data_IF_757201388131
#
_entry.id   IF_757201388131
#
_cell.length_a   1.000
_cell.length_b   1.000
_cell.length_c   1.000
_cell.angle_alpha   90.00
_cell.angle_beta   90.00
_cell.angle_gamma   90.00
#
_symmetry.space_group_name_H-M   'P 1'
#
loop_
_entity.id
_entity.type
_entity.pdbx_description
1 polymer ?
#
# COMPACT_ATOMS: atom_id res chain seq x y z
N UNK A 1 -16.57 7.00 35.65
CA UNK A 1 -16.95 7.31 34.15
C UNK A 1 -18.39 7.57 34.04
N UNK A 2 -19.19 7.94 33.82
CA UNK A 2 -20.64 7.29 33.47
C UNK A 2 -20.25 7.05 32.13
N UNK A 3 -21.43 6.29 31.63
CA UNK A 3 -21.77 5.19 30.66
C UNK A 3 -21.73 6.51 29.56
N UNK A 4 -22.61 7.49 29.58
CA UNK A 4 -22.78 8.47 28.93
C UNK A 4 -21.84 9.44 28.24
N UNK A 5 -20.32 9.70 29.73
CA UNK A 5 -19.38 10.00 29.15
C UNK A 5 -18.41 9.62 28.16
N UNK A 6 -18.98 8.04 28.26
CA UNK A 6 -17.79 7.33 27.42
C UNK A 6 -18.31 7.24 25.85
N UNK A 7 -19.76 7.43 25.81
CA UNK A 7 -20.35 7.63 24.31
C UNK A 7 -19.68 8.87 23.77
N UNK A 8 -20.64 9.88 24.69
CA UNK A 8 -19.96 11.00 23.88
C UNK A 8 -18.40 11.20 23.53
N UNK A 9 -17.40 10.67 24.53
CA UNK A 9 -16.17 10.83 24.00
C UNK A 9 -15.51 9.49 22.28
N UNK A 10 -16.35 8.99 22.38
CA UNK A 10 -16.44 7.43 20.98
C UNK A 10 -17.17 8.56 19.72
N UNK A 11 -17.85 9.50 20.03
CA UNK A 11 -18.31 9.97 18.84
C UNK A 11 -17.25 11.36 18.74
N UNK A 12 -16.65 11.93 19.57
CA UNK A 12 -15.84 12.92 19.53
C UNK A 12 -14.91 13.03 17.69
N UNK A 13 -15.00 14.11 17.71
CA UNK A 13 -14.20 14.35 15.52
C UNK A 13 -12.89 14.42 16.44
N UNK A 14 -12.32 13.82 15.41
CA UNK A 14 -10.42 13.67 15.60
C UNK A 14 -10.49 14.39 14.16
N UNK A 15 -11.14 15.16 13.69
CA UNK A 15 -11.00 16.46 12.59
C UNK A 15 -9.63 16.87 13.04
N UNK A 16 -8.41 17.18 11.79
CA UNK A 16 -7.43 18.08 12.31
C UNK A 16 -7.30 19.12 11.55
N UNK A 17 -7.32 20.40 12.10
CA UNK A 17 -7.08 21.55 11.25
C UNK A 17 -6.33 21.43 10.11
N UNK A 18 -6.82 22.23 8.90
CA UNK A 18 -6.39 22.02 7.63
C UNK A 18 -7.26 22.74 6.88
N UNK A 19 -6.27 23.26 5.85
CA UNK A 19 -6.72 24.20 4.68
C UNK A 19 -7.22 23.57 3.77
N UNK A 20 -7.32 22.44 3.58
CA UNK A 20 -8.41 21.73 2.30
C UNK A 20 -9.75 21.85 2.29
N UNK A 21 -10.62 21.66 1.48
CA UNK A 21 -11.81 21.72 1.72
C UNK A 21 -12.65 20.59 2.18
N UNK A 22 -13.49 20.40 2.45
CA UNK A 22 -14.39 19.34 2.77
C UNK A 22 -14.70 17.85 2.05
N UNK A 23 -14.75 18.56 0.35
CA UNK A 23 -14.52 17.50 -0.03
C UNK A 23 -13.35 16.97 -0.81
N UNK A 24 -12.29 17.84 -0.57
CA UNK A 24 -11.10 17.52 -0.64
C UNK A 24 -10.80 16.65 0.50
N UNK A 25 -10.63 16.77 1.79
CA UNK A 25 -10.68 16.06 2.82
C UNK A 25 -11.57 14.25 2.78
N UNK A 26 -12.38 14.80 2.24
CA UNK A 26 -13.02 13.20 2.31
C UNK A 26 -12.41 12.24 0.92
N UNK A 27 -12.29 12.63 -0.25
CA UNK A 27 -11.74 11.84 -1.44
C UNK A 27 -10.53 11.50 -1.24
N UNK A 28 -9.51 12.32 -0.71
CA UNK A 28 -8.14 12.18 -0.60
C UNK A 28 -7.80 11.06 0.28
N UNK A 29 -8.70 11.27 1.77
CA UNK A 29 -8.83 10.41 2.39
C UNK A 29 -9.46 8.91 2.50
N UNK A 30 -10.32 9.19 1.39
CA UNK A 30 -10.89 7.81 0.72
C UNK A 30 -9.77 6.83 -0.08
N UNK A 31 -9.45 7.76 -0.44
CA UNK A 31 -8.60 7.08 -1.89
C UNK A 31 -6.90 5.99 -1.37
N UNK A 32 -6.36 7.56 -0.40
CA UNK A 32 -5.19 7.07 0.51
C UNK A 32 -5.22 5.79 1.29
N UNK A 33 -6.79 6.11 1.97
CA UNK A 33 -7.07 4.34 3.11
C UNK A 33 -7.18 3.13 1.86
N UNK A 34 -7.93 3.54 0.65
CA UNK A 34 -7.88 1.93 -0.07
C UNK A 34 -6.43 1.82 -0.23
N UNK A 35 -5.24 2.55 -0.58
CA UNK A 35 -4.06 2.46 -1.23
C UNK A 35 -3.47 2.27 0.14
N UNK A 36 -3.51 2.40 1.35
CA UNK A 36 -2.83 1.81 2.62
C UNK A 36 -3.52 0.69 2.87
N UNK A 37 -4.63 0.17 2.30
CA UNK A 37 -5.43 -1.14 2.53
C UNK A 37 -4.66 -2.47 1.42
N UNK A 38 -4.14 -1.65 0.07
CA UNK A 38 -3.40 -2.63 -1.09
C UNK A 38 -1.98 -2.43 -0.59
N UNK A 39 -1.26 -1.35 0.49
CA UNK A 39 0.05 -1.92 0.60
C UNK A 39 0.03 -2.74 2.02
N UNK A 40 -0.84 -2.49 2.96
CA UNK A 40 -0.77 -4.12 4.05
C UNK A 40 -0.98 -5.13 2.83
N UNK A 41 -1.98 -5.52 2.35
CA UNK A 41 -2.04 -6.65 1.40
C UNK A 41 -1.10 -7.09 0.64
N UNK A 42 -0.22 -6.35 0.25
CA UNK A 42 0.84 -6.28 -1.06
C UNK A 42 1.78 -7.09 -0.06
N UNK A 43 2.15 -6.28 0.94
CA UNK A 43 3.24 -6.65 2.11
C UNK A 43 3.25 -7.64 2.44
N UNK A 44 2.26 -8.46 2.89
CA UNK A 44 1.71 -9.86 3.55
C UNK A 44 1.54 -11.05 2.55
N UNK A 45 1.64 -10.22 1.09
CA UNK A 45 1.56 -11.44 -0.16
C UNK A 45 3.29 -11.92 -0.28
N UNK A 46 3.59 -10.71 -0.05
CA UNK A 46 5.10 -10.28 -0.65
C UNK A 46 6.10 -10.93 0.71
N UNK A 47 5.88 -11.18 1.98
CA UNK A 47 5.84 -11.78 2.90
C UNK A 47 5.90 -13.45 3.03
N UNK A 48 4.36 -13.85 2.13
CA UNK A 48 4.14 -15.14 2.05
C UNK A 48 5.21 -15.59 0.90
N UNK A 49 5.43 -14.90 -0.04
CA UNK A 49 6.16 -15.88 -1.07
C UNK A 49 8.24 -15.12 -0.86
N UNK A 50 8.08 -14.60 0.68
CA UNK A 50 9.45 -14.56 1.35
C UNK A 50 9.53 -15.72 1.47
N UNK A 51 8.98 -16.14 2.29
CA UNK A 51 8.58 -17.50 3.46
C UNK A 51 8.53 -18.57 2.53
N UNK A 52 8.24 -19.03 1.73
CA UNK A 52 7.58 -20.21 0.72
C UNK A 52 8.43 -20.24 -0.81
N UNK A 53 9.21 -19.31 -0.79
CA UNK A 53 10.23 -19.26 -2.28
C UNK A 53 10.98 -20.43 -1.77
N UNK A 54 11.58 -21.49 -2.98
CA UNK A 54 12.42 -22.53 -2.57
C UNK A 54 13.42 -22.52 -3.91
N UNK A 55 14.42 -23.26 -4.12
CA UNK A 55 14.93 -23.96 -5.39
C UNK A 55 16.17 -22.98 -5.77
N UNK A 56 17.28 -23.61 -6.49
CA UNK A 56 18.23 -22.58 -6.95
C UNK A 56 18.77 -21.40 -6.39
N UNK A 57 17.93 -20.27 -6.58
CA UNK A 57 17.77 -18.94 -6.32
C UNK A 57 17.45 -18.97 -4.96
N UNK A 58 16.88 -19.40 -4.24
CA UNK A 58 16.43 -19.10 -3.29
C UNK A 58 16.85 -18.27 -2.20
N UNK A 59 17.86 -17.86 -1.79
CA UNK A 59 18.81 -17.06 -1.37
C UNK A 59 18.62 -15.97 -1.62
N UNK A 60 18.80 -15.79 -3.10
CA UNK A 60 18.32 -14.46 -3.90
C UNK A 60 17.04 -13.59 -4.02
N UNK A 61 16.18 -14.65 -4.22
CA UNK A 61 15.04 -14.58 -3.91
C UNK A 61 14.54 -14.19 -2.76
N UNK A 62 14.80 -14.71 -1.96
CA UNK A 62 14.42 -14.69 -0.28
C UNK A 62 14.82 -13.33 -0.13
N UNK A 63 16.14 -12.59 0.01
CA UNK A 63 16.42 -11.21 0.63
C UNK A 63 15.68 -10.43 -0.54
N UNK A 64 15.22 -10.61 -1.86
CA UNK A 64 14.99 -9.52 -2.51
C UNK A 64 13.70 -9.41 -2.40
N UNK A 65 12.84 -10.48 -2.14
CA UNK A 65 11.45 -10.21 -1.60
C UNK A 65 11.37 -9.84 0.53
N UNK A 66 12.48 -9.75 0.83
CA UNK A 66 12.63 -8.72 2.37
C UNK A 66 12.79 -8.02 2.20
N UNK A 67 13.75 -7.98 1.39
CA UNK A 67 14.03 -5.59 1.17
C UNK A 67 12.62 -5.24 1.10
N UNK A 68 11.90 -5.72 -0.11
CA UNK A 68 10.93 -5.51 -0.83
C UNK A 68 9.46 -5.01 0.30
N UNK A 69 9.15 -6.38 0.89
CA UNK A 69 8.73 -6.21 2.08
C UNK A 69 8.86 -5.34 3.00
N UNK A 70 10.19 -5.24 3.31
CA UNK A 70 10.33 -3.75 4.50
C UNK A 70 10.18 -2.27 3.72
N UNK A 71 10.31 -2.23 2.25
CA UNK A 71 10.14 -1.01 1.62
C UNK A 71 8.56 -0.29 1.86
N UNK A 72 7.74 -1.63 1.27
CA UNK A 72 6.13 -1.99 0.87
C UNK A 72 5.72 -1.57 2.57
N UNK A 73 6.12 -1.81 3.91
CA UNK A 73 5.49 -2.00 5.30
C UNK A 73 5.92 -0.36 5.43
N UNK A 74 7.27 0.00 5.17
CA UNK A 74 7.96 1.48 5.43
C UNK A 74 6.48 2.84 5.11
N UNK A 75 5.81 2.49 3.76
CA UNK A 75 5.27 3.70 3.58
C UNK A 75 4.00 2.98 4.12
N UNK A 76 3.67 2.46 4.88
CA UNK A 76 2.14 2.27 5.08
C UNK A 76 2.09 3.39 6.45
N UNK A 77 2.95 3.64 7.35
CA UNK A 77 2.45 4.52 8.67
C UNK A 77 2.96 5.84 8.29
N UNK A 78 3.12 6.76 6.66
CA UNK A 78 3.48 7.95 6.38
C UNK A 78 2.14 8.06 5.63
N UNK A 79 1.70 6.98 4.69
CA UNK A 79 0.22 6.96 4.28
C UNK A 79 -1.24 6.90 5.32
N UNK A 80 -0.84 6.72 6.15
CA UNK A 80 -2.01 6.23 7.29
C UNK A 80 -1.93 7.60 8.12
N UNK A 81 -0.56 8.34 8.66
CA UNK A 81 -0.93 9.98 9.08
C UNK A 81 -0.97 10.72 8.27
N UNK A 82 -0.55 10.65 6.67
CA UNK A 82 -0.97 11.59 5.62
C UNK A 82 -2.19 12.19 5.72
N UNK A 83 -3.44 10.80 5.99
CA UNK A 83 -5.01 11.10 5.76
C UNK A 83 -5.18 11.65 7.40
N UNK A 84 -4.43 11.53 8.39
CA UNK A 84 -4.88 12.24 9.83
C UNK A 84 -4.37 13.71 9.74
N UNK A 85 -3.27 14.16 9.02
CA UNK A 85 -2.57 15.85 8.64
C UNK A 85 -3.56 16.22 8.13
N UNK A 86 -4.60 15.72 6.91
CA UNK A 86 -5.84 16.68 6.34
C UNK A 86 -6.64 16.15 6.88
N UNK A 87 -6.90 15.80 7.66
CA UNK A 87 -8.04 15.87 8.82
C UNK A 87 -9.35 14.82 8.69
N UNK A 88 -8.54 13.95 7.78
CA UNK A 88 -9.58 12.28 7.61
C UNK A 88 -9.31 11.43 8.62
N UNK A 89 -9.70 10.32 8.57
CA UNK A 89 -9.79 9.12 9.75
C UNK A 89 -9.71 8.09 8.20
N UNK A 90 -8.56 6.63 9.16
CA UNK A 90 -8.06 5.87 8.21
C UNK A 90 -8.41 4.71 8.48
N UNK A 91 -7.78 3.31 8.42
CA UNK A 91 -8.31 2.02 8.48
C UNK A 91 -7.70 1.80 10.32
N UNK A 92 -8.49 0.85 10.80
CA UNK A 92 -8.74 0.64 12.28
C UNK A 92 -8.40 -1.15 12.45
N UNK A 93 -8.18 -1.68 11.80
CA UNK A 93 -8.56 -3.46 11.69
C UNK A 93 -8.19 -4.33 10.69
N UNK A 94 -7.65 -5.75 10.68
CA UNK A 94 -7.58 -6.55 9.52
C UNK A 94 -8.64 -6.72 8.54
N UNK A 95 -9.90 -6.07 9.12
CA UNK A 95 -10.93 -6.49 8.68
C UNK A 95 -11.08 -5.55 7.83
N UNK A 96 -11.03 -4.17 8.04
CA UNK A 96 -11.14 -3.36 7.21
C UNK A 96 -9.97 -3.29 5.99
N UNK A 97 -8.99 -3.73 5.90
CA UNK A 97 -7.84 -4.20 4.84
C UNK A 97 -8.54 -4.96 3.95
N UNK A 98 -8.97 -6.07 4.89
CA UNK A 98 -9.59 -7.09 3.35
C UNK A 98 -11.17 -6.61 2.77
N UNK A 99 -12.04 -5.58 3.41
CA UNK A 99 -12.72 -4.64 2.93
C UNK A 99 -12.33 -4.34 1.42
N UNK A 100 -11.41 -3.54 1.55
CA UNK A 100 -10.97 -2.20 0.77
C UNK A 100 -9.50 -2.58 -0.19
N UNK A 101 -8.65 -3.35 0.19
CA UNK A 101 -7.78 -4.26 -0.47
C UNK A 101 -8.52 -4.54 -2.25
N UNK A 102 -7.76 -3.91 -2.97
CA UNK A 102 -8.13 -4.68 -4.66
C UNK A 102 -6.88 -5.42 -4.80
N UNK A 103 -5.28 -5.60 -4.16
CA UNK A 103 -4.50 -7.18 -4.36
C UNK A 103 -5.31 -7.93 -4.39
N UNK A 104 -4.97 -9.11 -4.82
CA UNK A 104 -5.83 -10.48 -4.49
C UNK A 104 -4.80 -11.26 -3.80
N UNK A 105 -5.48 -12.09 -2.97
CA UNK A 105 -4.53 -12.81 -2.27
C UNK A 105 -4.03 -14.17 -2.64
N UNK A 106 -3.28 -14.85 -2.36
CA UNK A 106 -2.94 -16.01 -2.38
C UNK A 106 -2.46 -16.95 -2.06
N UNK A 107 -3.77 -17.56 -1.65
CA UNK A 107 -3.71 -18.93 -0.83
C UNK A 107 -2.72 -20.09 -1.49
N UNK A 108 -2.71 -20.10 -2.60
CA UNK A 108 -1.61 -21.40 -2.87
C UNK A 108 -0.61 -22.23 -2.22
N UNK A 109 -1.38 -23.33 -1.99
CA UNK A 109 -0.21 -24.58 -1.64
C UNK A 109 1.42 -24.63 -1.57
N UNK A 110 1.05 -24.19 -3.47
CA UNK A 110 2.46 -24.00 -4.05
C UNK A 110 2.69 -23.15 -4.90
N UNK A 111 3.62 -22.04 -5.16
CA UNK A 111 3.87 -21.00 -6.34
C UNK A 111 5.38 -21.31 -6.97
N UNK A 112 5.61 -21.43 -8.14
CA UNK A 112 7.03 -21.52 -8.19
C UNK A 112 7.97 -20.18 -8.27
N UNK A 113 8.98 -20.50 -8.23
CA UNK A 113 9.71 -18.82 -7.79
C UNK A 113 9.22 -17.86 -8.78
N UNK A 114 9.27 -18.32 -9.87
CA UNK A 114 9.41 -17.52 -11.11
C UNK A 114 8.04 -16.65 -11.28
N UNK A 115 7.15 -17.62 -10.92
CA UNK A 115 5.36 -17.33 -10.79
C UNK A 115 5.01 -16.48 -9.66
N UNK A 116 5.97 -16.57 -8.52
CA UNK A 116 5.82 -15.64 -7.61
C UNK A 116 6.17 -14.06 -7.54
N UNK A 117 7.43 -14.12 -8.58
CA UNK A 117 7.94 -12.82 -8.96
C UNK A 117 7.02 -11.84 -9.99
N UNK A 118 6.33 -13.28 -10.77
CA UNK A 118 6.07 -11.89 -11.89
C UNK A 118 4.79 -11.64 -11.52
N UNK A 119 3.84 -12.06 -10.42
CA UNK A 119 2.84 -11.90 -9.93
C UNK A 119 3.06 -10.71 -8.98
N UNK A 120 4.35 -10.71 -8.34
CA UNK A 120 4.46 -9.31 -7.17
C UNK A 120 4.53 -8.52 -8.57
N UNK A 121 5.33 -8.53 -9.27
CA UNK A 121 5.34 -7.11 -10.75
C UNK A 121 4.42 -6.85 -11.15
N UNK A 122 3.27 -7.81 -11.23
CA UNK A 122 1.82 -7.23 -11.62
C UNK A 122 0.97 -6.38 -10.53
N UNK A 123 1.47 -6.72 -9.50
CA UNK A 123 0.77 -6.30 -8.28
C UNK A 123 1.60 -5.22 -8.13
N UNK A 124 2.72 -4.49 -8.04
CA UNK A 124 3.23 -3.77 -8.03
C UNK A 124 2.62 -2.70 -9.31
N UNK A 125 2.57 -3.36 -10.56
CA UNK A 125 2.19 -2.43 -11.62
C UNK A 125 0.85 -1.73 -11.14
N UNK A 126 0.13 -2.54 -10.75
CA UNK A 126 -1.48 -2.14 -10.37
C UNK A 126 -1.46 -1.37 -9.80
N UNK A 127 -0.50 -1.16 -8.63
CA UNK A 127 -0.30 -0.47 -7.53
C UNK A 127 0.14 1.29 -8.03
N UNK A 128 1.09 0.93 -9.22
CA UNK A 128 1.41 2.38 -9.54
C UNK A 128 0.29 3.21 -10.17
N UNK A 129 -0.70 2.32 -10.72
CA UNK A 129 -1.37 2.78 -11.67
C UNK A 129 -2.20 3.83 -11.02
N UNK A 130 -2.88 2.64 -9.49
CA UNK A 130 -3.67 3.26 -9.01
C UNK A 130 -3.21 4.48 -8.17
N UNK A 131 -1.96 4.36 -7.94
CA UNK A 131 -0.89 5.96 -7.16
C UNK A 131 -1.32 7.12 -8.00
N UNK A 132 -0.93 7.00 -9.23
CA UNK A 132 -1.02 7.72 -10.31
C UNK A 132 -2.70 8.28 -10.10
N UNK A 133 -3.57 7.65 -9.72
CA UNK A 133 -4.78 8.36 -9.64
C UNK A 133 -5.14 8.96 -8.58
N UNK A 134 -4.44 8.36 -7.98
CA UNK A 134 -4.71 9.16 -6.42
C UNK A 134 -4.20 10.75 -6.23
N UNK A 135 -2.64 10.38 -6.70
CA UNK A 135 -2.29 11.69 -7.69
C UNK A 135 -2.52 12.48 -8.51
N UNK A 136 -3.18 12.28 -9.02
CA UNK A 136 -4.22 13.47 -10.30
C UNK A 136 -5.54 13.65 -9.04
N UNK A 137 -5.73 12.98 -8.35
CA UNK A 137 -6.74 13.54 -7.52
C UNK A 137 -6.61 14.41 -6.26
N UNK A 138 -5.07 14.59 -6.14
CA UNK A 138 -4.63 15.18 -5.11
C UNK A 138 -4.22 16.80 -5.91
N UNK A 139 -3.91 16.64 -6.82
CA UNK A 139 -3.90 17.67 -8.04
C UNK A 139 -4.99 19.04 -8.20
N UNK A 140 -6.07 17.70 -8.27
CA UNK A 140 -7.68 18.59 -8.46
C UNK A 140 -7.64 19.28 -7.52
N UNK A 141 -7.50 18.92 -6.44
CA UNK A 141 -7.45 19.01 -4.84
C UNK A 141 -6.72 20.23 -4.49
N UNK A 142 -5.30 20.59 -4.97
CA UNK A 142 -4.72 21.47 -4.83
C UNK A 142 -4.14 20.87 -3.45
N UNK A 143 -3.80 19.32 -3.08
CA UNK A 143 -3.11 18.73 -2.26
C UNK A 143 -1.69 18.63 -2.72
N UNK A 144 -0.86 19.25 -2.58
CA UNK A 144 0.91 19.01 -3.46
C UNK A 144 1.10 18.61 -2.64
N UNK A 145 1.20 18.27 -1.03
CA UNK A 145 1.82 17.51 -0.42
C UNK A 145 1.79 16.22 -0.84
N UNK A 146 0.42 15.86 -0.24
CA UNK A 146 0.06 14.19 -0.83
C UNK A 146 0.35 13.96 -2.11
N UNK A 147 0.18 14.82 -3.33
CA UNK A 147 0.91 14.30 -4.57
C UNK A 147 2.51 14.19 -4.58
N UNK A 148 3.30 15.08 -4.20
CA UNK A 148 4.72 14.92 -3.77
C UNK A 148 5.28 13.39 -3.06
N UNK A 149 4.08 12.83 -2.72
CA UNK A 149 4.37 11.81 -1.33
C UNK A 149 4.12 10.87 -2.30
N UNK A 150 3.24 10.81 -3.26
CA UNK A 150 2.93 10.03 -4.00
C UNK A 150 4.16 10.08 -5.31
N UNK A 151 4.42 10.27 -5.78
CA UNK A 151 5.17 10.30 -6.56
C UNK A 151 6.97 9.63 -6.33
N UNK A 152 7.26 9.98 -4.89
CA UNK A 152 7.99 9.14 -4.27
C UNK A 152 7.45 7.62 -3.65
N UNK A 153 6.87 7.41 -3.53
CA UNK A 153 6.26 6.09 -3.56
C UNK A 153 6.04 5.22 -4.83
N UNK A 154 5.41 6.34 -5.98
CA UNK A 154 5.67 5.35 -7.46
C UNK A 154 6.96 5.33 -7.96
N UNK A 155 8.08 5.62 -7.57
CA UNK A 155 9.46 5.83 -7.86
C UNK A 155 9.62 4.68 -7.28
N UNK A 156 9.53 4.53 -5.76
CA UNK A 156 9.67 3.19 -5.10
C UNK A 156 9.22 1.67 -5.60
N UNK A 157 8.10 1.81 -5.90
CA UNK A 157 7.23 0.59 -6.72
C UNK A 157 7.74 0.51 -7.98
N UNK A 158 8.36 1.37 -9.15
CA UNK A 158 8.76 1.20 -10.17
C UNK A 158 9.98 0.41 -10.15
N UNK A 159 11.01 0.58 -9.24
CA UNK A 159 11.93 0.19 -8.57
C UNK A 159 11.74 -1.14 -7.91
N UNK A 160 10.74 -1.68 -7.36
CA UNK A 160 10.49 -2.85 -7.11
C UNK A 160 10.08 -3.71 -8.59
N UNK A 161 9.53 -2.85 -9.19
CA UNK A 161 8.75 -3.74 -10.71
C UNK A 161 10.16 -3.48 -11.63
N UNK A 162 10.89 -3.01 -11.49
CA UNK A 162 12.58 -3.36 -12.07
C UNK A 162 12.69 -4.56 -11.88
N UNK A 163 13.00 -4.62 -10.53
CA UNK A 163 14.18 -5.49 -9.77
C UNK A 163 13.36 -7.14 -10.34
N UNK A 164 11.83 -7.20 -10.22
CA UNK A 164 11.63 -8.10 -10.32
C UNK A 164 10.89 -8.65 -12.03
N UNK A 165 11.15 -7.68 -12.02
CA UNK A 165 11.36 -7.95 -14.00
C UNK A 165 12.40 -8.58 -14.64
N UNK A 166 13.65 -8.24 -13.50
CA UNK A 166 14.95 -8.49 -14.56
C UNK A 166 15.72 -9.89 -13.64
N UNK A 167 14.50 -10.00 -12.16
CA UNK A 167 15.14 -11.21 -11.53
C UNK A 167 14.34 -12.24 -12.56
N UNK A 168 13.52 -12.37 -13.38
CA UNK A 168 12.62 -13.26 -13.84
C UNK A 168 12.80 -13.24 -15.96
N UNK A 169 13.94 -12.45 -15.86
CA UNK A 169 14.40 -12.63 -17.66
C UNK A 169 15.08 -13.39 -17.86
N UNK A 170 14.70 -14.33 -18.63
CA UNK A 170 15.11 -15.54 -19.83
C UNK A 170 15.93 -14.97 -20.37
N UNK A 171 17.42 -14.89 -19.49
CA UNK A 171 18.95 -14.62 -20.63
C UNK A 171 18.45 -15.50 -22.23
N UNK A 172 18.19 -14.96 -22.98
CA UNK A 172 17.86 -15.21 -24.32
C UNK A 172 18.12 -16.62 -24.64
N UNK A 173 17.14 -17.76 -25.19
CA UNK A 173 17.74 -18.35 -26.64
C UNK A 173 18.35 -18.00 -27.61
#
# INVERSE_FOLDING_TARGET
MTTEAVKTRRKASLATPTGLGADAVRDISGALTILLADMFALYLKTKNFHWHVSGPHFRDYHLLLDEQGDQIFAATDPIAERVRKIGGTTLRSIGQINRQQRVLDNDAEYVTPLDMLAELRDDNLQLIAHMREVHDLCDEHGDVASASLLENWIDEAERRTWFLYEATRRTGG
#
